data_IF_791171693845
#
_entry.id   IF_791171693845
#
_cell.length_a   1.000
_cell.length_b   1.000
_cell.length_c   1.000
_cell.angle_alpha   90.00
_cell.angle_beta   90.00
_cell.angle_gamma   90.00
#
_symmetry.space_group_name_H-M   'P 1'
#
loop_
_entity.id
_entity.type
_entity.pdbx_description
1 polymer ?
#
# COMPACT_ATOMS: atom_id res chain seq x y z
N UNK A 1 -38.09 40.09 14.87
CA UNK A 1 -36.96 39.09 14.89
C UNK A 1 -35.43 40.11 14.24
N UNK A 2 -34.85 39.80 14.92
CA UNK A 2 -34.02 40.58 14.48
C UNK A 2 -32.62 39.99 14.44
N UNK A 3 -32.13 38.98 13.28
CA UNK A 3 -31.39 38.72 12.96
C UNK A 3 -29.60 38.57 12.78
N UNK A 4 -29.70 38.46 14.15
CA UNK A 4 -28.24 38.99 13.92
C UNK A 4 -26.91 38.48 12.09
N UNK A 5 -27.11 39.31 11.77
CA UNK A 5 -25.90 38.85 10.75
C UNK A 5 -24.47 38.32 11.29
N UNK A 6 -23.88 37.29 10.29
CA UNK A 6 -22.54 37.67 10.77
C UNK A 6 -21.68 38.44 10.21
N UNK A 7 -20.60 38.82 10.81
CA UNK A 7 -19.85 40.05 10.39
C UNK A 7 -19.02 39.80 9.49
N UNK A 8 -18.64 40.33 8.39
CA UNK A 8 -17.66 39.75 7.05
C UNK A 8 -16.55 39.76 7.94
N UNK A 9 -15.93 40.44 9.06
CA UNK A 9 -14.66 40.54 9.92
C UNK A 9 -14.61 39.13 10.02
N UNK A 10 -15.87 38.34 10.79
CA UNK A 10 -15.81 37.02 11.69
C UNK A 10 -15.62 36.05 10.48
N UNK A 11 -16.28 36.42 8.91
CA UNK A 11 -15.71 35.20 8.05
C UNK A 11 -14.04 35.27 7.52
N UNK A 12 -13.53 36.60 7.82
CA UNK A 12 -12.74 36.83 6.83
C UNK A 12 -11.16 36.45 7.90
N UNK A 13 -11.33 36.05 9.29
CA UNK A 13 -10.68 35.78 9.69
C UNK A 13 -10.56 34.31 10.47
N UNK A 14 -11.29 33.53 9.91
CA UNK A 14 -11.74 31.93 9.71
C UNK A 14 -11.05 31.42 9.04
N UNK A 15 -11.58 31.94 7.47
CA UNK A 15 -10.89 31.59 6.22
C UNK A 15 -9.20 31.55 6.05
N UNK A 16 -8.66 32.99 7.04
CA UNK A 16 -7.10 33.25 7.09
C UNK A 16 -6.88 31.92 8.08
N UNK A 17 -7.52 31.43 8.86
CA UNK A 17 -6.77 30.55 9.66
C UNK A 17 -6.56 29.25 9.13
N UNK A 18 -8.02 28.87 8.60
CA UNK A 18 -8.31 27.25 7.77
C UNK A 18 -7.05 27.34 6.97
N UNK A 19 -6.50 28.81 6.07
CA UNK A 19 -5.61 28.73 4.60
C UNK A 19 -4.44 28.28 5.32
N UNK A 20 -3.43 28.73 6.46
CA UNK A 20 -2.50 28.66 7.42
C UNK A 20 -2.87 26.67 7.32
N UNK A 21 -3.74 26.54 8.34
CA UNK A 21 -3.56 24.92 8.24
C UNK A 21 -3.23 24.37 7.71
N UNK A 22 -4.15 24.08 6.30
CA UNK A 22 -4.21 23.51 5.04
C UNK A 22 -2.67 23.42 4.41
N UNK A 23 -2.17 24.62 4.42
CA UNK A 23 -0.48 25.28 3.59
C UNK A 23 -0.05 24.30 4.49
N UNK A 24 0.31 24.14 5.55
CA UNK A 24 1.13 22.68 5.89
C UNK A 24 0.43 21.78 6.18
N UNK A 25 -0.61 21.40 6.27
CA UNK A 25 -1.11 19.74 6.45
C UNK A 25 -0.89 19.05 4.56
N UNK A 26 -1.59 19.43 3.65
CA UNK A 26 -1.40 18.97 2.61
C UNK A 26 -0.01 18.42 2.23
N UNK A 27 1.07 18.69 2.15
CA UNK A 27 2.33 18.10 1.73
C UNK A 27 2.41 17.28 2.46
N UNK A 28 2.49 17.30 3.86
CA UNK A 28 2.41 16.29 4.77
C UNK A 28 1.63 14.30 4.20
N UNK A 29 0.24 15.12 4.39
CA UNK A 29 -0.87 13.92 3.67
C UNK A 29 -0.27 13.36 2.70
N UNK A 30 -0.19 14.22 1.35
CA UNK A 30 0.61 13.41 0.30
C UNK A 30 1.68 12.75 0.30
N UNK A 31 2.34 12.83 1.09
CA UNK A 31 3.65 11.99 1.30
C UNK A 31 2.98 10.98 2.39
N UNK A 32 2.08 10.91 3.39
CA UNK A 32 1.69 9.82 3.87
C UNK A 32 1.22 8.95 3.37
N UNK A 33 0.43 9.28 2.33
CA UNK A 33 -0.69 8.58 0.99
C UNK A 33 0.59 7.42 0.43
N UNK A 34 1.97 8.31 -0.04
CA UNK A 34 2.52 7.40 -0.96
C UNK A 34 3.11 6.13 -0.50
N UNK A 35 3.29 6.63 1.14
CA UNK A 35 4.09 5.89 2.00
C UNK A 35 3.16 4.52 2.43
N UNK A 36 1.77 5.01 2.58
CA UNK A 36 0.98 3.82 2.56
C UNK A 36 0.56 2.99 1.28
N UNK A 37 0.89 3.60 0.00
CA UNK A 37 0.90 2.52 -1.10
C UNK A 37 1.64 1.47 -1.08
N UNK A 38 3.21 2.02 -1.10
CA UNK A 38 4.19 1.21 -0.77
C UNK A 38 4.10 0.12 0.09
N UNK A 39 4.04 0.52 1.22
CA UNK A 39 3.64 -0.46 2.16
C UNK A 39 2.25 -1.34 1.88
N UNK A 40 1.43 -0.93 1.79
CA UNK A 40 0.02 -1.76 1.16
C UNK A 40 0.60 -2.91 0.04
N UNK A 41 1.82 -2.25 -0.84
CA UNK A 41 2.34 -3.43 -1.90
C UNK A 41 3.15 -4.15 -1.08
N UNK A 42 3.82 -3.90 -0.39
CA UNK A 42 4.66 -4.88 0.39
C UNK A 42 3.99 -6.29 1.73
N UNK A 43 3.08 -5.57 2.05
CA UNK A 43 1.88 -6.57 3.23
C UNK A 43 1.48 -7.27 1.67
N UNK A 44 1.20 -7.29 0.41
CA UNK A 44 1.28 -8.15 -0.63
C UNK A 44 1.62 -9.02 -0.66
N UNK A 45 3.19 -8.75 -0.77
CA UNK A 45 4.60 -9.26 -1.07
C UNK A 45 4.28 -10.03 0.01
N UNK A 46 4.30 -10.08 1.09
CA UNK A 46 4.56 -10.91 2.21
C UNK A 46 3.01 -12.29 2.56
N UNK A 47 1.86 -11.41 1.81
CA UNK A 47 0.93 -12.75 1.96
C UNK A 47 0.99 -13.50 0.61
N UNK A 48 1.21 -13.47 -0.29
CA UNK A 48 1.71 -14.23 -1.45
C UNK A 48 2.86 -14.97 -1.34
N UNK A 49 3.54 -14.68 -0.33
CA UNK A 49 4.88 -15.44 -0.07
C UNK A 49 4.39 -16.56 0.96
N UNK A 50 3.73 -15.76 1.65
CA UNK A 50 3.00 -16.71 2.88
C UNK A 50 2.11 -18.09 1.99
N UNK A 51 1.32 -17.41 1.30
CA UNK A 51 0.29 -18.50 0.60
C UNK A 51 1.69 -19.30 -0.78
N UNK A 52 2.43 -19.20 -1.23
CA UNK A 52 3.39 -19.94 -1.65
C UNK A 52 4.02 -21.01 -1.19
N UNK A 53 4.12 -20.40 0.31
CA UNK A 53 4.91 -21.45 1.46
C UNK A 53 4.08 -22.57 2.02
N UNK A 54 2.94 -21.98 2.09
CA UNK A 54 1.40 -22.80 2.20
C UNK A 54 1.03 -24.21 1.25
N UNK A 55 1.14 -23.40 -0.45
CA UNK A 55 0.96 -24.86 -1.33
C UNK A 55 2.30 -25.56 -1.41
N UNK A 56 3.79 -25.26 -1.08
CA UNK A 56 4.41 -25.52 -1.14
C UNK A 56 4.71 -26.71 -0.33
N UNK A 57 3.64 -26.51 1.53
CA UNK A 57 3.68 -27.40 2.35
C UNK A 57 2.36 -28.19 2.11
N UNK A 58 1.69 -27.89 1.41
CA UNK A 58 0.08 -29.38 1.43
C UNK A 58 0.73 -29.73 0.19
N UNK A 59 0.98 -29.59 -1.16
CA UNK A 59 1.25 -29.84 -2.00
C UNK A 59 2.56 -30.73 -2.30
N UNK A 60 3.34 -30.81 -1.38
CA UNK A 60 4.93 -31.43 -1.04
C UNK A 60 5.47 -31.27 -2.44
N UNK A 61 5.55 -29.94 -3.22
CA UNK A 61 6.08 -30.00 -4.40
C UNK A 61 7.25 -28.96 -4.19
N UNK A 62 8.06 -29.32 -4.93
CA UNK A 62 9.86 -28.84 -5.02
C UNK A 62 9.85 -27.37 -5.46
N UNK A 63 11.05 -26.85 -4.64
CA UNK A 63 11.04 -25.18 -4.52
C UNK A 63 11.45 -24.91 -6.13
N UNK A 64 11.41 -25.38 -7.01
CA UNK A 64 11.66 -24.79 -8.01
C UNK A 64 10.57 -24.54 -8.98
N UNK A 65 9.39 -25.16 -8.31
CA UNK A 65 8.36 -25.01 -9.34
C UNK A 65 7.90 -23.62 -8.75
N UNK A 66 7.09 -23.14 -9.98
CA UNK A 66 6.61 -21.94 -10.49
C UNK A 66 4.91 -21.58 -10.25
N UNK A 67 4.36 -21.85 -9.01
CA UNK A 67 3.18 -21.40 -8.87
C UNK A 67 2.47 -20.69 -9.92
N UNK A 68 0.83 -20.84 -10.30
CA UNK A 68 0.37 -19.57 -11.07
C UNK A 68 -0.65 -19.11 -10.07
N UNK A 69 -1.12 -17.91 -10.64
CA UNK A 69 -2.32 -17.19 -9.75
C UNK A 69 -3.60 -18.15 -10.00
N UNK A 70 -3.32 -19.11 -10.11
CA UNK A 70 -5.08 -20.03 -10.12
C UNK A 70 -4.80 -21.18 -9.01
N UNK A 71 -3.11 -21.40 -8.81
CA UNK A 71 -2.77 -22.84 -8.06
C UNK A 71 -3.19 -21.49 -6.73
N UNK A 72 -2.87 -20.84 -6.30
CA UNK A 72 -2.73 -19.84 -5.67
C UNK A 72 -4.05 -18.80 -5.15
N UNK A 73 -5.24 -18.57 -5.79
CA UNK A 73 -6.41 -17.54 -5.49
C UNK A 73 -7.66 -18.72 -5.94
N UNK A 74 -8.52 -18.44 -5.21
CA UNK A 74 -9.62 -19.46 -5.18
C UNK A 74 -10.52 -18.92 -3.58
N UNK A 75 -11.85 -19.26 -3.44
CA UNK A 75 -12.56 -19.11 -2.44
C UNK A 75 -11.84 -20.14 -1.50
N UNK A 76 -11.60 -21.16 -1.33
CA UNK A 76 -10.97 -22.45 -0.39
C UNK A 76 -9.50 -22.60 -0.39
N UNK A 77 -8.88 -21.54 -1.26
CA UNK A 77 -7.56 -21.40 -1.89
C UNK A 77 -6.54 -20.35 -0.62
N UNK A 78 -5.07 -20.73 -1.21
CA UNK A 78 -4.63 -19.56 0.37
C UNK A 78 -4.83 -17.80 0.06
N UNK A 79 -5.06 -17.26 -1.52
CA UNK A 79 -5.95 -15.97 -1.80
C UNK A 79 -6.98 -16.21 -1.67
N UNK A 80 -7.98 -15.46 -1.46
CA UNK A 80 -9.08 -14.64 -1.45
C UNK A 80 -9.18 -14.37 -3.19
N UNK A 81 -8.46 -13.41 -3.05
CA UNK A 81 -8.21 -12.50 -5.02
C UNK A 81 -6.88 -12.33 -4.88
N UNK A 82 -6.52 -12.61 -6.11
CA UNK A 82 -5.77 -11.33 -7.02
C UNK A 82 -5.58 -10.03 -6.57
N UNK A 83 -4.23 -9.79 -5.44
CA UNK A 83 -3.81 -8.67 -5.01
C UNK A 83 -3.07 -7.85 -6.16
N UNK A 84 -3.87 -6.07 -5.96
CA UNK A 84 -3.32 -5.58 -6.81
C UNK A 84 -2.61 -4.15 -6.39
N UNK A 85 -1.89 -3.69 -6.70
CA UNK A 85 -0.43 -2.94 -6.15
C UNK A 85 -1.70 -1.67 -6.56
N UNK A 86 -1.39 -1.50 -5.13
CA UNK A 86 -2.43 0.20 -5.35
C UNK A 86 -1.00 1.45 -5.62
N UNK A 87 0.19 0.87 -5.47
CA UNK A 87 1.14 1.65 -6.28
C UNK A 87 0.87 1.56 -7.81
N UNK A 88 0.40 0.70 -8.53
CA UNK A 88 0.50 0.79 -9.86
C UNK A 88 1.04 0.05 -10.17
N UNK A 89 2.26 -1.14 -9.83
CA UNK A 89 2.76 -2.44 -10.13
C UNK A 89 2.11 -3.38 -10.85
N UNK A 90 2.51 -4.18 -11.08
CA UNK A 90 1.93 -6.25 -11.14
C UNK A 90 3.11 -6.53 -10.63
N UNK A 91 2.50 -7.76 -9.47
CA UNK A 91 3.17 -9.00 -8.73
C UNK A 91 3.59 -9.97 -9.83
N UNK A 92 4.34 -10.63 -9.59
CA UNK A 92 5.35 -11.73 -10.24
C UNK A 92 5.59 -12.81 -8.91
N UNK A 93 5.34 -13.70 -8.99
CA UNK A 93 5.06 -14.87 -7.73
C UNK A 93 6.54 -15.58 -7.28
N UNK A 94 7.47 -15.46 -8.95
CA UNK A 94 8.14 -16.15 -8.87
C UNK A 94 8.21 -17.86 -8.46
N UNK A 95 9.55 -18.77 -8.67
CA UNK A 95 9.37 -20.04 -8.00
C UNK A 95 9.36 -20.01 -6.22
N UNK A 96 8.78 -21.03 -5.75
CA UNK A 96 8.87 -21.15 -4.35
C UNK A 96 10.35 -21.03 -3.66
N UNK A 97 11.70 -21.05 -4.52
CA UNK A 97 12.59 -20.46 -3.70
C UNK A 97 13.13 -18.58 -3.90
N UNK A 98 12.74 -18.48 -4.89
CA UNK A 98 12.61 -17.06 -5.08
C UNK A 98 11.34 -15.93 -4.27
N UNK A 99 11.64 -15.40 -3.44
CA UNK A 99 10.95 -13.97 -3.37
C UNK A 99 9.89 -13.37 -4.46
N UNK A 100 8.36 -13.38 -4.19
CA UNK A 100 7.87 -12.60 -5.18
C UNK A 100 7.80 -10.80 -5.03
N UNK A 101 8.54 -10.75 -6.04
CA UNK A 101 8.54 -9.37 -6.42
C UNK A 101 7.62 -8.48 -7.02
N UNK A 102 7.60 -6.95 -7.14
CA UNK A 102 6.38 -6.29 -7.68
C UNK A 102 7.08 -5.01 -8.53
N UNK A 103 7.16 -4.46 -9.42
CA UNK A 103 7.29 -3.91 -10.60
C UNK A 103 7.43 -1.93 -10.27
N UNK A 104 6.91 -2.54 -9.29
CA UNK A 104 6.09 -0.84 -8.79
C UNK A 104 7.33 -0.10 -8.00
N UNK A 105 7.41 0.97 -9.07
CA UNK A 105 8.82 2.22 -8.54
C UNK A 105 8.56 2.99 -8.09
N UNK A 106 9.29 2.83 -6.62
CA UNK A 106 8.90 3.47 -4.83
C UNK A 106 9.34 5.01 -5.64
N UNK A 107 8.65 6.14 -4.78
CA UNK A 107 10.19 6.92 -5.05
C UNK A 107 11.02 7.03 -3.89
N UNK A 108 11.94 8.01 -4.76
CA UNK A 108 13.86 7.90 -3.83
C UNK A 108 13.85 8.16 -2.56
N UNK A 109 13.02 9.27 -2.21
CA UNK A 109 12.72 9.71 -0.86
C UNK A 109 11.97 8.80 -0.08
N UNK A 110 11.48 7.60 -0.48
CA UNK A 110 10.26 6.75 0.22
C UNK A 110 11.54 5.19 0.46
N UNK A 111 12.02 4.93 -0.29
CA UNK A 111 12.90 3.94 -0.65
C UNK A 111 14.14 3.87 1.32
N UNK A 112 14.78 5.13 1.16
CA UNK A 112 15.71 5.64 2.24
C UNK A 112 15.15 5.05 4.09
N UNK A 113 13.45 5.36 3.67
CA UNK A 113 12.68 5.11 4.65
C UNK A 113 12.32 3.39 5.58
N UNK A 114 12.53 3.01 4.05
CA UNK A 114 12.05 1.10 4.48
C UNK A 114 13.54 0.53 4.67
N UNK A 115 14.61 1.25 3.99
CA UNK A 115 15.74 0.85 4.31
C UNK A 115 16.30 0.61 5.81
N UNK A 116 15.97 1.56 6.86
CA UNK A 116 16.12 1.81 8.01
C UNK A 116 15.12 1.17 9.10
N UNK A 117 14.14 0.37 8.62
CA UNK A 117 12.79 0.07 9.26
C UNK A 117 12.83 -1.72 9.36
N UNK A 118 14.02 -2.18 8.61
CA UNK A 118 14.61 -3.88 8.48
C UNK A 118 15.60 -4.14 9.18
N UNK A 119 16.02 -3.13 10.29
CA UNK A 119 17.09 -3.53 11.73
C UNK A 119 16.10 -3.32 13.14
#
# INVERSE_FOLDING_TARGET
>A
MSRKGFTLVEIMIVVAIIGIIIAIAIPGFLRAREVSRGRACQENLSKIEGAKEQYALEGNVPFDTTPTWTDLIGNTLYLKREPTCPGGGAYTINDLDHAPECDYTEPTWLDTKFAHELQ
#
